data_IF_854589836658
#
_entry.id   IF_854589836658
#
_cell.length_a   1.000
_cell.length_b   1.000
_cell.length_c   1.000
_cell.angle_alpha   90.00
_cell.angle_beta   90.00
_cell.angle_gamma   90.00
#
_symmetry.space_group_name_H-M   'P 1'
#
loop_
_entity.id
_entity.type
_entity.pdbx_description
1 polymer ?
#
# COMPACT_ATOMS: atom_id res chain seq x y z
N UNK A 1 0.86 17.11 6.52
CA UNK A 1 0.91 15.64 6.79
C UNK A 1 -0.22 14.79 6.60
N UNK A 2 0.19 13.72 5.40
CA UNK A 2 -0.82 13.05 4.70
C UNK A 2 -1.47 11.93 6.12
N UNK A 3 -2.69 11.57 5.84
CA UNK A 3 -3.72 11.00 6.86
C UNK A 3 -3.54 9.77 5.80
N UNK A 4 -3.63 8.22 6.59
CA UNK A 4 -3.47 7.08 6.39
C UNK A 4 -4.82 6.69 6.16
N UNK A 5 -5.36 6.43 5.12
CA UNK A 5 -6.92 5.51 5.01
C UNK A 5 -6.57 3.90 4.66
N UNK A 6 -7.24 2.98 4.93
CA UNK A 6 -7.00 1.40 4.43
C UNK A 6 -8.55 1.28 3.71
N UNK A 7 -7.98 0.87 2.65
CA UNK A 7 -9.66 0.23 2.44
C UNK A 7 -9.88 -0.93 3.00
N UNK A 8 -10.99 -1.53 3.04
CA UNK A 8 -11.38 -2.55 3.55
C UNK A 8 -10.61 -4.10 3.39
N UNK A 9 -11.00 -4.31 1.80
CA UNK A 9 -10.30 -5.57 1.46
C UNK A 9 -8.43 -5.39 1.62
N UNK A 10 -7.80 -4.20 1.30
CA UNK A 10 -6.65 -4.11 2.29
C UNK A 10 -6.76 -4.24 3.31
N UNK A 11 -7.15 -3.62 4.61
CA UNK A 11 -7.05 -4.09 5.81
C UNK A 11 -7.33 -5.91 6.04
N UNK A 12 -8.15 -6.49 5.32
CA UNK A 12 -8.13 -8.04 5.85
C UNK A 12 -7.46 -8.72 5.42
N UNK A 13 -6.55 -8.36 4.82
CA UNK A 13 -5.54 -8.70 3.71
C UNK A 13 -4.63 -8.61 4.59
N UNK A 14 -4.08 -7.61 4.91
CA UNK A 14 -2.88 -7.53 6.60
C UNK A 14 -3.53 -8.20 7.37
N UNK A 15 -4.63 -8.36 7.98
CA UNK A 15 -5.32 -9.08 9.26
C UNK A 15 -5.29 -10.78 9.07
N UNK A 16 -4.55 -11.51 7.82
CA UNK A 16 -4.45 -12.90 7.98
C UNK A 16 -2.76 -12.83 7.64
N UNK A 17 -2.37 -11.96 7.66
CA UNK A 17 -0.80 -11.82 7.66
C UNK A 17 0.18 -11.83 9.11
N UNK A 18 1.07 -12.76 8.88
CA UNK A 18 2.07 -13.26 9.92
C UNK A 18 2.56 -11.86 11.04
N UNK A 19 2.38 -11.94 12.33
CA UNK A 19 2.35 -10.64 13.48
C UNK A 19 3.70 -9.79 13.00
N UNK A 20 5.10 -10.69 12.48
CA UNK A 20 6.52 -10.26 12.59
C UNK A 20 6.29 -9.25 10.73
N UNK A 21 5.75 -9.96 10.02
CA UNK A 21 5.49 -9.58 7.99
C UNK A 21 4.55 -7.90 8.21
N UNK A 22 3.47 -8.21 9.29
CA UNK A 22 2.04 -6.90 9.76
C UNK A 22 2.82 -6.01 9.69
N UNK A 23 3.94 -6.17 10.79
CA UNK A 23 4.06 -4.56 11.37
C UNK A 23 5.01 -4.53 10.45
N UNK A 24 5.85 -4.82 9.89
CA UNK A 24 6.92 -4.11 9.02
C UNK A 24 6.19 -3.21 7.91
N UNK A 25 5.01 -4.38 7.01
CA UNK A 25 4.26 -3.39 6.04
C UNK A 25 3.48 -2.03 6.95
N UNK A 26 2.51 -2.39 8.34
CA UNK A 26 2.07 -0.81 9.24
C UNK A 26 3.36 -0.07 9.51
N UNK A 27 4.59 -0.65 9.67
CA UNK A 27 5.42 0.35 9.55
C UNK A 27 5.95 1.13 8.11
N UNK A 28 5.85 0.13 7.22
CA UNK A 28 6.40 0.68 5.66
C UNK A 28 4.91 2.04 5.26
N UNK A 29 3.61 1.53 5.79
CA UNK A 29 2.33 2.44 5.54
C UNK A 29 2.55 3.65 5.96
N UNK A 30 3.04 3.61 7.67
CA UNK A 30 2.64 4.73 7.87
C UNK A 30 4.38 5.94 7.66
N UNK A 31 4.86 4.98 7.14
CA UNK A 31 6.05 6.30 6.73
C UNK A 31 5.42 6.78 5.38
N UNK A 32 4.56 6.01 4.66
CA UNK A 32 3.94 6.90 3.69
C UNK A 32 3.44 8.44 4.06
N UNK A 33 2.95 8.87 5.36
CA UNK A 33 2.57 9.93 5.64
C UNK A 33 3.75 11.24 5.46
N UNK A 34 5.08 11.24 5.86
CA UNK A 34 5.78 11.99 5.43
C UNK A 34 6.83 11.67 3.70
N UNK A 35 6.53 10.42 3.46
CA UNK A 35 7.10 10.35 2.08
C UNK A 35 5.88 10.03 1.35
N UNK A 36 4.66 10.66 0.71
CA UNK A 36 3.73 10.27 -0.19
C UNK A 36 4.36 9.21 -1.02
N UNK A 37 5.59 9.70 -2.04
CA UNK A 37 6.01 9.38 -3.52
C UNK A 37 7.29 8.43 -3.44
N UNK A 38 7.33 7.99 -1.73
CA UNK A 38 8.47 6.57 -2.25
C UNK A 38 8.47 5.31 -3.31
N UNK A 39 6.69 5.15 -3.15
CA UNK A 39 6.77 3.67 -4.28
C UNK A 39 6.77 4.28 -6.11
N UNK A 40 6.79 3.42 -6.42
CA UNK A 40 7.34 3.55 -8.02
C UNK A 40 5.47 3.86 -8.55
N UNK A 41 5.29 4.58 -9.71
CA UNK A 41 4.54 5.29 -10.48
C UNK A 41 3.97 4.00 -11.10
N UNK A 42 2.58 3.25 -11.11
CA UNK A 42 1.91 2.39 -11.82
C UNK A 42 1.74 2.70 -12.94
N UNK A 43 1.58 1.87 -14.13
CA UNK A 43 0.71 2.61 -15.84
C UNK A 43 -0.10 1.47 -15.99
N UNK A 44 -0.66 1.84 -16.98
CA UNK A 44 -1.65 1.83 -17.48
C UNK A 44 -3.06 1.63 -16.65
N UNK A 45 -3.94 0.27 -16.70
CA UNK A 45 -4.53 0.58 -15.87
C UNK A 45 -4.77 1.08 -14.56
N UNK A 46 -3.50 1.11 -14.02
CA UNK A 46 -3.31 1.27 -12.34
C UNK A 46 -2.78 2.89 -12.54
N UNK A 47 -2.96 3.78 -13.45
CA UNK A 47 -2.45 4.96 -13.44
C UNK A 47 -3.34 5.57 -12.33
N UNK A 48 -2.31 6.42 -11.77
CA UNK A 48 -2.38 7.52 -10.48
C UNK A 48 -2.08 6.50 -8.89
N UNK A 49 -1.85 5.16 -9.50
CA UNK A 49 -1.40 4.01 -7.96
C UNK A 49 0.29 4.29 -8.03
N UNK A 50 0.56 3.88 -6.99
CA UNK A 50 1.73 4.01 -6.53
C UNK A 50 1.92 2.60 -6.08
N UNK A 51 3.14 1.75 -5.72
CA UNK A 51 3.27 0.48 -5.29
C UNK A 51 5.01 0.53 -4.43
N UNK A 52 4.63 0.03 -3.63
CA UNK A 52 5.91 -0.17 -2.34
C UNK A 52 6.17 -1.88 -2.37
N UNK A 53 6.95 -2.06 -2.26
CA UNK A 53 8.00 -3.60 -1.88
C UNK A 53 8.05 -3.83 -0.44
N UNK A 54 7.73 -4.46 0.47
CA UNK A 54 8.60 -4.70 1.35
C UNK A 54 8.77 -6.31 1.33
N UNK A 55 9.37 -6.77 1.34
CA UNK A 55 9.53 -8.73 1.55
C UNK A 55 9.34 -9.28 0.43
N UNK A 56 8.10 -9.79 0.47
CA UNK A 56 7.37 -10.65 -0.77
C UNK A 56 6.15 -10.10 -0.74
N UNK A 57 6.21 -8.86 0.12
CA UNK A 57 4.46 -8.19 -0.31
C UNK A 57 4.68 -6.68 -1.26
N UNK A 58 3.81 -6.52 -1.63
CA UNK A 58 3.59 -5.61 -2.39
C UNK A 58 2.21 -4.49 -1.42
N UNK A 59 2.37 -3.26 -1.53
CA UNK A 59 1.49 -2.27 -1.30
C UNK A 59 1.05 -1.54 -2.27
N UNK A 60 -0.32 -1.45 -2.84
CA UNK A 60 -0.79 -0.28 -3.93
C UNK A 60 -1.57 0.41 -3.40
N UNK A 61 -1.19 2.00 -3.64
CA UNK A 61 -1.75 3.00 -2.71
C UNK A 61 -2.23 4.49 -3.70
N UNK A 62 -2.63 4.71 -3.32
CA UNK A 62 -3.15 6.36 -3.82
C UNK A 62 -2.82 7.45 -3.40
N UNK A 63 -2.37 8.42 -3.90
CA UNK A 63 -1.92 9.79 -3.21
C UNK A 63 -3.11 10.51 -3.24
N UNK A 64 -3.95 11.44 -2.31
CA UNK A 64 -4.86 12.13 -3.00
C UNK A 64 -4.46 13.97 -2.09
N UNK A 65 -3.58 14.16 -2.79
CA UNK A 65 -2.88 15.60 -2.83
C UNK A 65 -3.75 16.34 -2.09
N UNK A 66 -5.17 16.94 -2.50
CA UNK A 66 -5.69 17.55 -2.53
C UNK A 66 -6.64 17.29 -1.07
N UNK A 67 -6.97 16.39 -0.66
CA UNK A 67 -7.25 15.84 0.88
C UNK A 67 -6.18 15.40 1.83
N UNK A 68 -4.85 15.28 1.85
CA UNK A 68 -3.77 14.88 2.27
C UNK A 68 -3.47 13.67 2.68
N UNK A 69 -4.29 12.76 1.96
CA UNK A 69 -5.02 10.93 2.13
C UNK A 69 -3.75 10.55 1.24
N UNK A 70 -3.42 9.08 1.75
CA UNK A 70 -2.82 7.86 1.09
C UNK A 70 -4.25 6.81 1.73
N UNK A 71 -4.30 6.84 0.74
CA UNK A 71 -5.22 5.68 0.05
C UNK A 71 -4.86 4.16 -0.04
N UNK A 72 -4.49 3.37 0.71
CA UNK A 72 -3.88 1.96 0.93
C UNK A 72 -5.37 0.86 0.10
N UNK A 73 -5.10 0.65 -1.10
CA UNK A 73 -5.68 0.39 -2.01
C UNK A 73 -5.63 -1.35 -1.85
N UNK A 74 -4.79 -1.81 -1.89
CA UNK A 74 -4.17 -3.63 -1.64
C UNK A 74 -3.18 -3.42 -1.19
N UNK A 75 -2.80 -4.85 -0.42
CA UNK A 75 -1.54 -5.65 0.39
C UNK A 75 -1.77 -7.00 -0.72
N UNK A 76 -0.67 -7.00 -1.17
CA UNK A 76 -1.05 -8.39 -1.56
C UNK A 76 0.75 -9.03 -1.34
N UNK A 77 0.76 -10.92 -1.01
CA UNK A 77 1.64 -11.72 -1.20
C UNK A 77 2.25 -11.43 -3.46
N UNK A 78 3.44 -11.54 -3.41
CA UNK A 78 3.93 -11.18 -4.61
C UNK A 78 3.15 -11.94 -5.28
N UNK A 79 3.08 -13.23 -5.01
CA UNK A 79 2.49 -13.80 -5.70
C UNK A 79 0.89 -13.86 -5.99
N UNK A 80 0.21 -13.17 -5.55
CA UNK A 80 -1.06 -12.92 -6.17
C UNK A 80 -1.19 -11.98 -6.94
N UNK A 81 -0.70 -10.78 -6.68
CA UNK A 81 -0.15 -10.14 -7.82
C UNK A 81 -0.21 -10.27 -9.60
N UNK A 82 0.47 -11.75 -9.46
CA UNK A 82 0.80 -11.92 -10.98
C UNK A 82 -0.24 -12.63 -11.61
N UNK A 83 -1.49 -13.17 -10.81
CA UNK A 83 -2.73 -13.72 -10.55
C UNK A 83 -3.60 -12.57 -11.05
N UNK A 84 -4.08 -11.97 -12.78
CA UNK A 84 -4.88 -11.39 -12.64
C UNK A 84 -5.99 -12.21 -13.73
#
# INVERSE_FOLDING_TARGET
>A
MYTITIKQTAAKALAKIDAPQRKRLIEAIDKLKTNPTAGSVLKGEFTGLRRIRIGDYRIVYEVQNEQLVILVVRVAHRREVYKS
#
